data_IF_782277204749
#
_entry.id   IF_782277204749
#
_cell.length_a   1.000
_cell.length_b   1.000
_cell.length_c   1.000
_cell.angle_alpha   90.00
_cell.angle_beta   90.00
_cell.angle_gamma   90.00
#
_symmetry.space_group_name_H-M   'P 1'
#
loop_
_entity.id
_entity.type
_entity.pdbx_description
1 polymer ?
#
# COMPACT_ATOMS: atom_id res chain seq x y z
N UNK A 1 24.30 -17.27 19.63
CA UNK A 1 23.85 -17.21 18.43
C UNK A 1 23.52 -16.10 18.09
N UNK A 2 24.10 -15.56 16.92
CA UNK A 2 24.23 -14.33 17.04
C UNK A 2 22.94 -13.78 16.10
N UNK A 3 21.86 -13.04 16.92
CA UNK A 3 20.81 -12.29 15.88
C UNK A 3 21.43 -11.54 14.45
N UNK A 4 21.35 -12.03 13.71
CA UNK A 4 20.90 -11.09 12.08
C UNK A 4 20.47 -9.78 11.88
N UNK A 5 21.26 -9.20 12.44
CA UNK A 5 21.25 -7.46 12.14
C UNK A 5 20.54 -7.41 10.69
N UNK A 6 18.92 -6.94 11.10
CA UNK A 6 18.40 -6.29 9.50
C UNK A 6 18.58 -5.26 9.46
N UNK A 7 19.38 -5.11 7.90
CA UNK A 7 20.14 -3.83 7.17
C UNK A 7 18.93 -2.94 6.97
N UNK A 8 19.41 -1.81 7.60
CA UNK A 8 18.64 -0.49 7.95
C UNK A 8 18.76 0.16 6.29
N UNK A 9 17.83 0.25 5.52
CA UNK A 9 17.35 1.12 4.58
C UNK A 9 16.20 1.42 4.97
N UNK A 10 15.85 3.04 4.82
CA UNK A 10 14.29 3.50 5.30
C UNK A 10 13.90 3.62 3.75
N UNK A 11 13.10 2.39 3.46
CA UNK A 11 12.01 2.21 2.42
C UNK A 11 11.16 3.32 3.34
N UNK A 12 11.42 4.52 2.19
CA UNK A 12 10.65 5.55 2.49
C UNK A 12 9.29 6.02 1.62
N UNK A 13 8.92 4.56 1.49
CA UNK A 13 7.44 4.59 0.47
C UNK A 13 6.19 4.57 1.48
N UNK A 14 5.14 5.26 1.60
CA UNK A 14 3.70 5.60 2.57
C UNK A 14 3.32 4.46 2.91
N UNK A 15 3.26 2.83 2.32
CA UNK A 15 2.56 1.81 3.04
C UNK A 15 3.57 1.11 3.58
N UNK A 16 5.01 1.27 3.82
CA UNK A 16 5.48 0.77 4.66
C UNK A 16 5.44 1.73 5.98
N UNK A 17 5.01 3.30 5.84
CA UNK A 17 4.83 3.99 6.94
C UNK A 17 3.98 3.43 7.89
N UNK A 18 2.80 3.25 6.74
CA UNK A 18 1.50 2.84 7.56
C UNK A 18 1.58 1.58 8.32
N UNK A 19 2.25 0.56 7.80
CA UNK A 19 2.68 -0.59 8.36
C UNK A 19 3.42 -0.60 9.37
N UNK A 20 4.22 0.29 10.00
CA UNK A 20 4.67 0.79 10.90
C UNK A 20 3.12 1.15 12.26
N UNK A 21 2.46 1.97 11.85
CA UNK A 21 1.57 2.32 12.46
C UNK A 21 0.56 1.17 12.86
N UNK A 22 0.47 0.09 11.91
CA UNK A 22 0.03 -1.16 12.36
C UNK A 22 0.45 -2.07 13.62
N UNK A 23 0.09 -2.61 14.07
CA UNK A 23 1.03 -3.40 15.27
C UNK A 23 1.19 -5.24 14.44
N UNK A 24 2.38 -5.36 14.66
CA UNK A 24 2.95 -6.50 13.96
C UNK A 24 2.70 -7.75 14.94
N UNK A 25 2.47 -7.72 15.83
CA UNK A 25 1.67 -8.58 16.91
C UNK A 25 0.08 -8.71 16.29
N UNK A 26 -0.36 -10.06 16.62
CA UNK A 26 -1.66 -10.19 16.87
C UNK A 26 -2.12 -9.80 17.53
N UNK A 27 -3.03 -8.76 17.97
CA UNK A 27 -3.68 -7.87 19.23
C UNK A 27 -3.65 -9.04 20.48
N UNK A 28 -2.82 -8.84 21.17
CA UNK A 28 -2.88 -9.84 22.73
C UNK A 28 -4.46 -9.34 23.24
N UNK A 29 -5.61 -9.77 23.17
CA UNK A 29 -6.33 -9.47 23.96
C UNK A 29 -6.18 -8.66 25.60
N UNK A 30 -6.62 -7.68 26.11
CA UNK A 30 -5.85 -6.22 27.00
C UNK A 30 -6.34 -5.33 26.96
N UNK A 31 -6.38 -4.41 25.73
CA UNK A 31 -6.62 -3.29 25.44
C UNK A 31 -7.62 -3.04 24.42
N UNK A 32 -8.68 -3.68 24.94
CA UNK A 32 -9.91 -3.11 23.61
C UNK A 32 -9.37 -1.65 23.32
N UNK A 33 -9.01 -1.35 21.95
CA UNK A 33 -9.16 -0.18 21.77
C UNK A 33 -10.37 0.01 21.09
N UNK A 34 -11.15 1.02 21.84
CA UNK A 34 -12.96 0.65 21.64
C UNK A 34 -12.84 1.23 19.98
N UNK A 35 -13.59 1.13 19.80
CA UNK A 35 -14.27 0.53 18.02
C UNK A 35 -14.32 1.77 17.71
N UNK A 36 -14.90 2.54 17.98
CA UNK A 36 -14.70 4.59 18.12
C UNK A 36 -13.52 4.71 18.03
N UNK A 37 -12.23 4.74 18.20
CA UNK A 37 -10.97 4.77 17.90
C UNK A 37 -10.18 3.78 17.23
N UNK A 38 -10.48 2.85 16.71
CA UNK A 38 -10.57 1.86 15.50
C UNK A 38 -10.87 2.94 14.10
N UNK A 39 -12.07 3.16 14.25
CA UNK A 39 -13.32 3.57 12.89
C UNK A 39 -11.80 5.40 13.14
N UNK A 40 -11.29 5.95 14.02
CA UNK A 40 -11.25 7.25 13.90
C UNK A 40 -9.26 6.96 13.69
N UNK A 41 -8.80 6.17 14.06
CA UNK A 41 -7.36 6.01 13.05
C UNK A 41 -7.65 5.48 12.04
N UNK A 42 -8.80 4.42 11.05
CA UNK A 42 -8.81 3.77 10.05
C UNK A 42 -9.40 5.19 8.92
N UNK A 43 -10.18 6.32 9.18
CA UNK A 43 -10.63 7.61 8.98
C UNK A 43 -9.30 8.53 8.97
N UNK A 44 -8.71 8.75 9.67
CA UNK A 44 -7.44 9.18 9.53
C UNK A 44 -6.14 8.91 8.14
N UNK A 45 -6.24 7.41 8.24
CA UNK A 45 -5.56 6.69 6.99
C UNK A 45 -5.93 6.71 5.76
N UNK A 46 -7.36 6.83 5.76
CA UNK A 46 -8.84 7.26 4.73
C UNK A 46 -8.07 9.01 4.36
N UNK A 47 -8.18 9.35 5.21
CA UNK A 47 -8.08 11.47 4.83
C UNK A 47 -6.29 11.59 4.39
N UNK A 48 -5.66 10.60 5.02
CA UNK A 48 -4.18 10.85 4.69
C UNK A 48 -3.51 10.22 2.94
N UNK A 49 -4.49 9.36 2.66
CA UNK A 49 -4.66 9.00 0.96
C UNK A 49 -5.24 9.84 0.01
N UNK A 50 -6.35 11.15 0.51
CA UNK A 50 -6.72 11.54 -0.37
C UNK A 50 -6.50 13.18 -0.26
N UNK A 51 -6.35 13.87 0.75
CA UNK A 51 -6.02 14.87 1.85
C UNK A 51 -4.34 15.38 1.17
N UNK A 52 -3.45 14.46 2.28
CA UNK A 52 -2.22 14.53 2.60
C UNK A 52 -1.16 14.28 1.13
N UNK A 53 -1.75 13.91 -0.03
CA UNK A 53 -1.14 13.33 -1.28
C UNK A 53 0.19 12.52 -1.11
N UNK A 54 -0.73 11.44 -0.61
CA UNK A 54 0.25 10.34 -1.02
C UNK A 54 -0.71 9.25 -2.33
N UNK A 55 -1.29 9.53 -2.61
CA UNK A 55 -2.16 9.96 -3.54
C UNK A 55 -3.51 7.99 -3.82
N UNK A 56 -3.68 7.67 -3.05
CA UNK A 56 -4.48 6.40 -3.30
C UNK A 56 -4.09 5.75 -4.29
N UNK A 57 -5.22 5.18 -4.95
CA UNK A 57 -5.43 4.45 -6.44
C UNK A 57 -4.96 5.19 -7.30
N UNK A 58 -5.29 6.70 -7.43
CA UNK A 58 -5.31 7.60 -8.93
C UNK A 58 -4.17 8.08 -8.82
N UNK A 59 -2.83 8.15 -7.87
CA UNK A 59 -1.90 8.21 -8.14
C UNK A 59 -0.92 6.93 -8.67
N UNK A 60 -1.03 6.15 -8.61
CA UNK A 60 -1.09 4.51 -8.67
C UNK A 60 -1.37 4.33 -10.56
N UNK A 61 -2.32 5.13 -10.40
CA UNK A 61 -3.02 4.91 -11.96
C UNK A 61 -2.03 5.75 -12.75
N UNK A 62 -1.91 7.12 -12.45
CA UNK A 62 -1.08 8.06 -12.79
C UNK A 62 0.13 7.33 -13.49
N UNK A 63 0.62 6.65 -12.20
CA UNK A 63 2.19 6.44 -12.29
C UNK A 63 1.93 5.04 -13.47
N UNK A 64 1.26 4.27 -13.35
CA UNK A 64 1.08 3.45 -14.63
C UNK A 64 1.15 3.87 -15.85
N UNK A 65 0.23 4.48 -16.21
CA UNK A 65 -0.03 5.30 -17.65
C UNK A 65 1.69 6.17 -17.92
N UNK A 66 2.23 6.69 -16.77
CA UNK A 66 3.71 7.11 -16.87
C UNK A 66 4.48 5.80 -17.49
N UNK A 67 4.58 4.74 -16.74
CA UNK A 67 5.54 3.94 -17.00
C UNK A 67 5.08 3.23 -18.14
N UNK A 68 4.00 3.12 -18.49
CA UNK A 68 2.92 2.58 -20.16
C UNK A 68 4.19 3.21 -21.53
N UNK A 69 3.55 4.82 -20.94
CA UNK A 69 4.90 6.19 -22.11
C UNK A 69 5.73 5.84 -22.37
N UNK A 70 6.30 5.58 -20.92
CA UNK A 70 7.88 5.20 -21.18
C UNK A 70 8.35 3.85 -21.39
N UNK A 71 7.66 2.79 -21.46
CA UNK A 71 7.68 1.20 -22.11
C UNK A 71 7.50 1.15 -23.65
N UNK A 72 6.82 2.53 -24.33
CA UNK A 72 6.70 3.29 -25.67
C UNK A 72 8.16 3.76 -25.95
N UNK A 73 8.33 4.77 -25.25
CA UNK A 73 9.53 5.15 -25.62
C UNK A 73 10.98 4.30 -25.65
N UNK A 74 10.77 3.43 -24.99
CA UNK A 74 12.01 3.27 -24.87
C UNK A 74 11.88 1.58 -25.33
N UNK A 75 11.05 1.26 -25.73
CA UNK A 75 10.53 -0.17 -25.89
C UNK A 75 10.66 -1.55 -24.87
N UNK A 76 10.15 -1.04 -24.12
CA UNK A 76 10.54 -2.07 -22.94
C UNK A 76 9.00 -2.90 -22.44
N UNK A 77 9.45 -4.12 -23.07
CA UNK A 77 8.08 -4.64 -22.40
C UNK A 77 8.10 -4.93 -20.47
N UNK A 78 9.97 -5.24 -20.17
CA UNK A 78 9.46 -4.99 -18.67
C UNK A 78 8.68 -3.77 -18.15
N UNK A 79 9.01 -2.68 -18.64
CA UNK A 79 8.44 -1.27 -18.15
C UNK A 79 6.46 -1.29 -18.23
N UNK A 80 6.13 -2.23 -19.42
CA UNK A 80 5.11 -2.14 -19.70
C UNK A 80 4.14 -3.37 -18.66
N UNK A 81 4.98 -4.38 -18.08
CA UNK A 81 4.47 -5.12 -17.53
C UNK A 81 4.41 -4.35 -16.15
N UNK A 82 5.34 -3.84 -15.52
CA UNK A 82 5.59 -2.92 -14.28
C UNK A 82 4.48 -1.85 -14.53
N UNK A 83 3.97 -1.32 -15.42
CA UNK A 83 2.46 -0.75 -15.69
C UNK A 83 1.69 -1.42 -15.68
N UNK A 84 1.20 -2.58 -15.98
CA UNK A 84 -0.06 -3.39 -15.35
C UNK A 84 -0.20 -3.91 -13.83
N UNK A 85 1.29 -3.83 -13.48
CA UNK A 85 1.06 -4.09 -11.99
C UNK A 85 0.60 -2.58 -11.23
N UNK A 86 1.27 -1.92 -11.33
CA UNK A 86 0.73 -0.62 -10.57
C UNK A 86 -0.79 -0.47 -10.91
N UNK A 87 -0.75 -0.40 -12.29
CA UNK A 87 -2.46 -0.64 -12.12
C UNK A 87 -3.43 -1.66 -11.29
N UNK A 88 -2.88 -2.83 -10.81
CA UNK A 88 -3.35 -3.98 -10.24
C UNK A 88 -3.50 -3.36 -8.67
N UNK A 89 -1.70 -2.86 -8.23
CA UNK A 89 -1.89 -2.64 -7.08
C UNK A 89 -3.03 -1.35 -6.70
N UNK A 90 -3.04 -0.25 -7.62
CA UNK A 90 -4.39 0.62 -7.75
C UNK A 90 -5.79 0.01 -7.33
N UNK A 91 -5.72 -0.97 -7.75
CA UNK A 91 -7.01 -1.49 -7.50
C UNK A 91 -7.48 -2.32 -6.30
N UNK A 92 -6.09 -2.62 -5.90
CA UNK A 92 -6.05 -3.19 -4.23
C UNK A 92 -6.53 -1.84 -3.42
N UNK A 93 -5.68 -0.54 -3.74
CA UNK A 93 -5.84 0.54 -2.68
C UNK A 93 -7.74 1.23 -2.78
N UNK A 94 -8.12 0.61 -4.33
CA UNK A 94 -9.77 1.29 -4.08
C UNK A 94 -10.35 0.32 -3.18
N UNK A 95 -10.15 -0.92 -3.46
CA UNK A 95 -10.80 -1.74 -2.48
C UNK A 95 -10.99 -1.44 -1.12
N UNK A 96 -9.37 -1.47 -0.61
CA UNK A 96 -9.05 -0.48 0.50
C UNK A 96 -9.69 0.56 1.04
N UNK A 97 -10.12 1.18 0.17
CA UNK A 97 -10.84 2.67 0.55
C UNK A 97 -12.34 2.31 0.17
N UNK A 98 -12.96 1.99 -0.25
CA UNK A 98 -14.45 1.37 -0.35
C UNK A 98 -14.42 0.53 0.91
N UNK A 99 -14.01 -0.46 1.57
CA UNK A 99 -14.03 -1.50 2.58
C UNK A 99 -13.82 -0.54 3.60
N UNK A 100 -12.35 0.28 4.38
CA UNK A 100 -12.83 1.58 4.80
C UNK A 100 -13.70 2.61 5.00
N UNK A 101 -14.17 3.04 3.51
CA UNK A 101 -15.84 3.29 4.23
C UNK A 101 -16.66 3.35 4.43
N UNK A 102 -16.86 1.51 4.45
CA UNK A 102 -18.09 0.24 5.07
C UNK A 102 -18.19 0.92 6.28
N UNK A 103 -16.58 0.46 6.95
CA UNK A 103 -16.49 0.55 8.47
C UNK A 103 -16.54 1.70 9.00
N UNK A 104 -16.39 2.59 8.44
CA UNK A 104 -16.81 3.69 9.16
C UNK A 104 -18.18 4.58 9.30
N UNK A 105 -18.52 3.96 7.94
CA UNK A 105 -19.66 4.03 8.12
C UNK A 105 -21.39 3.16 8.82
N UNK A 106 -20.69 1.98 8.76
CA UNK A 106 -21.60 1.32 8.92
C UNK A 106 -21.77 0.48 10.80
N UNK A 107 -20.75 0.99 11.65
CA UNK A 107 -20.19 1.26 13.13
C UNK A 107 -20.58 -0.58 12.96
N UNK A 108 -20.45 -1.33 12.31
CA UNK A 108 -20.81 -2.57 12.61
C UNK A 108 -19.44 -3.55 13.43
N UNK A 109 -19.72 -3.71 14.62
CA UNK A 109 -18.45 -4.42 15.60
C UNK A 109 -17.81 -5.52 15.37
N UNK A 110 -17.89 -6.08 13.81
CA UNK A 110 -17.04 -7.27 13.17
C UNK A 110 -15.78 -7.15 13.32
N UNK A 111 -14.90 -7.69 14.24
CA UNK A 111 -13.10 -7.46 13.98
C UNK A 111 -12.99 -8.19 12.43
N UNK A 112 -13.48 -8.33 11.84
CA UNK A 112 -13.48 -9.18 10.75
C UNK A 112 -13.16 -8.11 9.52
N UNK A 113 -13.96 -7.39 9.79
CA UNK A 113 -13.74 -5.92 9.15
C UNK A 113 -12.53 -4.95 8.99
N UNK A 114 -12.33 -4.93 9.66
CA UNK A 114 -10.72 -4.54 10.11
C UNK A 114 -9.56 -5.22 9.75
N UNK A 115 -9.88 -6.65 10.20
CA UNK A 115 -9.05 -7.56 9.63
C UNK A 115 -8.40 -7.64 8.21
N UNK A 116 -10.04 -7.30 7.30
CA UNK A 116 -9.78 -7.18 6.08
C UNK A 116 -8.97 -5.84 5.21
N UNK A 117 -9.48 -5.12 6.03
CA UNK A 117 -8.78 -3.88 5.70
C UNK A 117 -7.30 -3.58 5.82
N UNK A 118 -6.96 -4.25 7.08
CA UNK A 118 -5.67 -4.28 7.33
C UNK A 118 -4.56 -5.10 6.79
N UNK A 119 -5.54 -6.20 5.98
CA UNK A 119 -5.00 -7.24 5.43
C UNK A 119 -4.89 -6.74 3.50
N UNK A 120 -5.89 -6.10 3.03
CA UNK A 120 -5.32 -4.99 2.14
C UNK A 120 -4.22 -4.45 2.12
N UNK A 121 -4.04 -3.58 3.40
CA UNK A 121 -2.98 -2.32 3.23
C UNK A 121 -1.80 -3.02 3.30
N UNK A 122 -1.62 -4.21 4.32
CA UNK A 122 -0.39 -5.27 3.73
C UNK A 122 -0.05 -5.48 1.87
N UNK A 123 -1.13 -6.09 1.50
CA UNK A 123 -0.91 -6.27 0.29
C UNK A 123 -0.51 -5.33 -0.73
N UNK A 124 -0.64 -3.69 -0.35
CA UNK A 124 -0.99 -2.84 -1.17
C UNK A 124 0.81 -2.73 -0.71
N UNK A 125 1.30 -3.19 0.15
CA UNK A 125 2.88 -2.32 0.87
C UNK A 125 3.51 -3.47 0.12
N UNK A 126 3.62 -5.08 0.01
CA UNK A 126 3.91 -5.52 -0.52
C UNK A 126 4.78 -5.91 -1.90
N UNK A 127 3.17 -5.72 -2.73
CA UNK A 127 3.12 -5.76 -4.19
C UNK A 127 3.82 -4.21 -4.61
N UNK A 128 4.07 -2.85 -3.82
CA UNK A 128 4.61 -1.69 -4.51
C UNK A 128 5.73 -1.95 -3.75
N UNK A 129 6.40 -2.49 -3.03
CA UNK A 129 7.91 -3.02 -2.28
C UNK A 129 8.56 -3.60 -3.49
N UNK A 130 8.15 -4.83 -3.86
CA UNK A 130 8.60 -5.43 -5.35
C UNK A 130 8.86 -5.03 -6.39
N UNK A 131 7.61 -4.08 -6.98
CA UNK A 131 7.12 -3.08 -7.98
C UNK A 131 8.42 -2.33 -8.01
N UNK A 132 8.51 -1.58 -7.37
CA UNK A 132 9.76 -0.85 -6.86
C UNK A 132 11.17 -1.09 -6.82
N UNK A 133 11.63 -2.43 -6.32
CA UNK A 133 12.78 -3.33 -6.63
C UNK A 133 12.73 -3.02 -8.07
N UNK A 134 11.95 -4.40 -8.89
CA UNK A 134 12.41 -4.53 -10.31
C UNK A 134 12.05 -3.53 -11.05
N UNK A 135 11.52 -2.49 -10.58
CA UNK A 135 11.74 -1.04 -11.75
C UNK A 135 12.83 -0.32 -11.62
N UNK A 136 13.85 -0.88 -10.06
CA UNK A 136 14.95 -0.22 -9.77
C UNK A 136 15.95 -1.52 -10.72
N UNK A 137 15.71 -2.42 -10.88
CA UNK A 137 16.44 -2.86 -12.08
C UNK A 137 16.26 -2.95 -13.39
N UNK A 138 15.30 -2.72 -14.02
CA UNK A 138 14.73 -2.52 -15.19
C UNK A 138 15.55 -1.25 -15.50
N UNK A 139 15.21 -0.08 -14.65
CA UNK A 139 15.97 1.34 -14.72
C UNK A 139 17.47 0.98 -15.10
N UNK A 140 18.01 0.51 -14.78
CA UNK A 140 19.66 -0.29 -14.82
C UNK A 140 19.41 -0.63 -16.55
N UNK A 141 19.17 -1.34 -16.62
CA UNK A 141 19.71 -2.25 -17.92
C UNK A 141 18.75 -1.53 -19.44
N UNK A 142 18.33 -0.53 -19.13
CA UNK A 142 17.71 0.03 -19.88
C UNK A 142 18.61 1.47 -20.88
N UNK A 143 18.24 1.10 -22.58
CA UNK A 143 19.60 1.94 -22.78
C UNK A 143 18.85 2.82 -23.71
N UNK A 144 18.95 3.88 -23.61
CA UNK A 144 18.23 5.42 -24.19
C UNK A 144 18.96 5.55 -25.94
#
# INVERSE_FOLDING_TARGET
MPATRCSKSPCRFSACAASAIWPKEPIKSGEKMGFVEACRQLANIVRMQEEVGTGGAGFRYMYAAFLEEAAELFGSSELADLSKEMTAIGDIWREFAVVSARIIKQRDQSENTFAKAGGLMMICAGREEQLFKDLNHVVRTLKA
#
